data_IF_769406742723
#
_entry.id   IF_769406742723
#
_cell.length_a   1.000
_cell.length_b   1.000
_cell.length_c   1.000
_cell.angle_alpha   90.00
_cell.angle_beta   90.00
_cell.angle_gamma   90.00
#
_symmetry.space_group_name_H-M   'P 1'
#
loop_
_entity.id
_entity.type
_entity.pdbx_description
1 polymer ?
#
# COMPACT_ATOMS: atom_id res chain seq x y z
N UNK A 1 5.33 13.16 23.07
CA UNK A 1 5.53 11.75 22.67
C UNK A 1 4.67 10.67 22.29
N UNK A 2 3.72 10.70 22.80
CA UNK A 2 1.93 9.76 21.86
C UNK A 2 2.43 9.78 21.08
N UNK A 3 1.67 10.84 20.55
CA UNK A 3 1.62 11.74 18.93
C UNK A 3 2.51 10.61 17.96
N UNK A 4 3.96 10.75 18.33
CA UNK A 4 5.00 9.95 17.16
C UNK A 4 4.65 8.35 17.24
N UNK A 5 4.52 7.62 18.09
CA UNK A 5 4.32 6.27 18.55
C UNK A 5 2.53 6.18 17.49
N UNK A 6 2.20 6.56 17.77
CA UNK A 6 0.38 6.48 17.03
C UNK A 6 0.70 6.99 16.18
N UNK A 7 1.72 7.92 15.22
CA UNK A 7 1.84 8.34 14.07
C UNK A 7 2.59 6.78 13.01
N UNK A 8 3.55 6.37 14.00
CA UNK A 8 4.23 5.44 13.27
C UNK A 8 3.52 3.99 13.46
N UNK A 9 2.73 3.30 14.48
CA UNK A 9 1.56 2.98 14.06
C UNK A 9 0.75 2.73 12.73
N UNK A 10 0.31 4.26 12.67
CA UNK A 10 -0.55 4.12 11.56
C UNK A 10 0.42 4.07 10.49
N UNK A 11 1.62 4.61 9.96
CA UNK A 11 2.42 4.56 9.17
C UNK A 11 2.57 2.79 8.15
N UNK A 12 3.26 1.83 9.57
CA UNK A 12 3.68 0.78 9.39
C UNK A 12 2.46 -0.02 9.06
N UNK A 13 1.41 -0.02 9.57
CA UNK A 13 -0.15 -0.73 8.97
C UNK A 13 -0.62 -0.38 7.97
N UNK A 14 -0.42 1.11 7.72
CA UNK A 14 -0.87 1.52 6.44
C UNK A 14 -0.23 0.23 5.24
N UNK A 15 1.41 0.75 5.22
CA UNK A 15 2.09 0.23 4.49
C UNK A 15 2.06 -1.90 4.86
N UNK A 16 1.83 -2.40 5.31
CA UNK A 16 1.76 -3.34 5.56
C UNK A 16 0.56 -4.22 5.25
N UNK A 17 -1.02 -3.37 5.90
CA UNK A 17 -1.89 -3.54 4.95
C UNK A 17 -2.21 -3.51 3.39
N UNK A 18 -1.42 -2.56 2.76
CA UNK A 18 -1.78 -2.13 1.20
C UNK A 18 -0.48 -3.31 0.84
N UNK A 19 0.51 -3.83 1.26
CA UNK A 19 1.04 -5.73 0.61
C UNK A 19 0.10 -6.57 0.52
N UNK A 20 -0.61 -6.21 2.36
CA UNK A 20 -1.61 -7.66 2.47
C UNK A 20 -2.66 -7.33 1.23
N UNK A 21 -3.59 -6.77 0.93
CA UNK A 21 -4.67 -6.43 0.10
C UNK A 21 -4.21 -6.66 -1.23
N UNK A 22 -3.23 -6.00 -1.50
CA UNK A 22 -2.66 -6.46 -3.16
C UNK A 22 -2.17 -8.09 -3.16
N UNK A 23 -1.88 -8.41 -2.60
CA UNK A 23 -1.18 -10.57 -2.39
C UNK A 23 -2.55 -10.63 -2.39
N UNK A 24 -3.54 -10.35 -1.45
CA UNK A 24 -4.92 -10.95 -1.27
C UNK A 24 -5.88 -11.18 -2.63
N UNK A 25 -5.30 -10.38 -3.20
CA UNK A 25 -6.23 -9.78 -4.50
C UNK A 25 -6.03 -10.52 -5.56
N UNK A 26 -4.18 -10.56 -5.98
CA UNK A 26 -3.64 -11.39 -6.73
C UNK A 26 -3.83 -12.63 -6.38
N UNK A 27 -3.94 -13.24 -5.44
CA UNK A 27 -4.45 -14.97 -4.95
C UNK A 27 -5.88 -15.05 -5.58
N UNK A 28 -6.61 -14.16 -5.40
CA UNK A 28 -7.99 -14.21 -5.63
C UNK A 28 -7.95 -14.19 -6.84
N UNK A 29 -7.61 -13.15 -7.53
CA UNK A 29 -8.11 -12.49 -9.01
C UNK A 29 -6.68 -13.83 -9.92
N UNK A 30 -6.18 -13.62 -9.55
CA UNK A 30 -4.89 -14.79 -10.74
C UNK A 30 -4.87 -15.98 -10.46
N UNK A 31 -4.87 -16.28 -8.91
CA UNK A 31 -4.78 -17.68 -8.92
C UNK A 31 -6.00 -18.25 -8.25
N UNK A 32 -7.23 -17.79 -8.58
CA UNK A 32 -8.64 -18.18 -8.45
C UNK A 32 -8.79 -19.06 -7.09
N UNK A 33 -7.95 -18.36 -6.13
CA UNK A 33 -7.49 -19.29 -4.66
C UNK A 33 -8.71 -18.39 -3.70
N UNK A 34 -9.87 -18.99 -3.27
CA UNK A 34 -10.83 -18.36 -2.09
C UNK A 34 -10.13 -18.34 -0.77
N UNK A 35 -9.49 -16.84 -0.46
CA UNK A 35 -9.19 -16.84 0.60
C UNK A 35 -10.05 -17.35 2.10
N UNK A 36 -9.71 -18.13 3.12
CA UNK A 36 -10.10 -18.23 4.16
C UNK A 36 -10.57 -16.92 5.05
N UNK A 37 -11.86 -16.71 5.57
CA UNK A 37 -11.52 -15.51 6.45
C UNK A 37 -10.52 -15.90 7.90
N UNK A 38 -10.33 -17.10 8.13
CA UNK A 38 -9.18 -17.03 9.67
C UNK A 38 -7.80 -16.32 8.53
N UNK A 39 -7.55 -16.50 7.49
CA UNK A 39 -6.06 -15.90 6.94
C UNK A 39 -6.21 -14.46 7.02
N UNK A 40 -7.58 -14.28 6.62
CA UNK A 40 -7.53 -12.88 6.66
C UNK A 40 -7.59 -11.96 8.24
N UNK A 41 -7.84 -12.78 9.18
CA UNK A 41 -8.04 -12.87 10.63
C UNK A 41 -6.71 -12.99 11.40
N UNK A 42 -5.80 -13.58 10.58
CA UNK A 42 -4.67 -14.05 10.88
C UNK A 42 -3.56 -12.51 10.84
N UNK A 43 -3.87 -12.79 9.68
CA UNK A 43 -3.08 -11.29 8.61
C UNK A 43 -2.94 -9.98 9.26
N UNK A 44 -4.55 -9.83 9.70
CA UNK A 44 -5.01 -8.69 10.69
C UNK A 44 -4.06 -8.40 11.90
N UNK A 45 -4.16 -9.42 12.78
CA UNK A 45 -3.74 -9.53 13.70
C UNK A 45 -2.30 -9.51 14.32
N UNK A 46 -1.83 -10.08 13.32
CA UNK A 46 -0.25 -10.00 12.84
C UNK A 46 0.39 -8.78 12.38
N UNK A 47 -0.34 -7.88 11.64
CA UNK A 47 0.22 -6.51 11.23
C UNK A 47 -0.05 -5.71 12.29
N UNK A 48 -1.00 -5.50 13.01
CA UNK A 48 -1.61 -4.81 14.27
C UNK A 48 0.08 -4.80 15.54
N UNK A 49 0.48 -6.34 15.72
CA UNK A 49 0.81 -6.57 16.88
C UNK A 49 2.23 -6.35 16.29
N UNK A 50 3.04 -6.17 14.48
CA UNK A 50 3.88 -6.27 14.13
C UNK A 50 4.03 -4.15 14.13
N UNK A 51 2.86 -3.82 13.98
CA UNK A 51 2.99 -2.51 13.91
C UNK A 51 3.12 -1.55 15.76
N UNK A 52 2.21 -2.65 16.52
CA UNK A 52 2.83 -2.14 17.54
C UNK A 52 3.96 -1.93 18.32
N UNK A 53 4.61 -3.35 18.14
CA UNK A 53 6.02 -3.59 18.69
C UNK A 53 7.20 -2.81 18.00
N UNK A 54 7.01 -2.48 16.68
CA UNK A 54 8.22 -1.44 16.39
C UNK A 54 7.73 -0.06 17.22
N UNK A 55 6.50 0.39 17.01
CA UNK A 55 6.32 1.24 17.67
C UNK A 55 6.77 1.93 18.87
N UNK A 56 6.25 0.70 19.70
CA UNK A 56 6.88 0.96 21.41
C UNK A 56 8.24 0.58 21.74
N UNK A 57 8.78 -0.07 20.76
CA UNK A 57 10.70 -0.16 20.90
C UNK A 57 10.93 0.82 21.57
N UNK A 58 11.08 1.95 21.18
CA UNK A 58 11.98 2.90 21.35
C UNK A 58 11.80 3.11 22.81
N UNK A 59 10.62 3.01 23.67
CA UNK A 59 10.38 2.98 24.91
C UNK A 59 11.21 2.37 25.68
N UNK A 60 11.61 0.84 25.40
CA UNK A 60 12.12 -0.19 25.99
C UNK A 60 13.62 0.20 26.24
N UNK A 61 14.33 0.42 24.98
CA UNK A 61 15.67 0.73 24.90
C UNK A 61 16.09 1.97 24.25
N UNK A 62 16.83 2.59 25.90
CA UNK A 62 17.24 3.92 25.79
C UNK A 62 18.75 4.15 25.20
N UNK A 63 18.28 5.22 24.37
CA UNK A 63 19.11 5.33 23.02
C UNK A 63 20.15 6.79 23.57
N UNK A 64 21.36 6.52 23.43
CA UNK A 64 22.56 7.54 24.04
C UNK A 64 22.02 8.68 23.63
N UNK A 65 21.57 9.68 23.04
CA UNK A 65 21.49 10.82 22.44
C UNK A 65 19.46 11.41 22.75
N UNK A 66 19.04 10.86 23.55
CA UNK A 66 17.87 11.11 24.18
C UNK A 66 16.64 10.08 23.42
N UNK A 67 15.95 10.70 23.29
CA UNK A 67 14.03 10.16 23.20
C UNK A 67 14.45 10.00 21.68
N UNK A 68 14.06 8.83 21.11
CA UNK A 68 14.18 8.36 19.39
C UNK A 68 12.83 9.49 18.98
N UNK A 69 11.63 9.53 19.57
CA UNK A 69 10.76 10.16 19.27
C UNK A 69 10.26 12.15 19.70
N UNK A 70 10.44 12.52 18.32
CA UNK A 70 10.29 14.20 19.03
C UNK A 70 9.87 15.05 17.78
N UNK A 71 9.83 16.46 17.92
CA UNK A 71 9.67 17.31 16.83
C UNK A 71 10.67 17.04 15.63
N UNK A 72 9.89 16.99 14.61
CA UNK A 72 10.54 16.46 13.38
C UNK A 72 10.08 17.48 11.91
N UNK A 73 10.77 18.34 11.80
CA UNK A 73 9.77 19.20 10.96
C UNK A 73 8.42 19.84 11.69
N UNK A 74 7.65 19.73 10.50
CA UNK A 74 6.31 19.92 10.31
C UNK A 74 5.42 18.90 11.59
N UNK A 75 5.85 17.83 11.73
CA UNK A 75 4.90 16.83 12.69
C UNK A 75 6.01 15.87 13.55
N UNK A 76 5.12 14.96 14.82
CA UNK A 76 6.38 14.60 15.29
C UNK A 76 6.61 13.24 15.17
N UNK A 77 7.49 12.64 15.08
CA UNK A 77 8.20 11.53 14.54
C UNK A 77 9.55 11.10 15.36
N UNK A 78 10.38 10.28 14.05
CA UNK A 78 11.48 10.01 14.69
C UNK A 78 13.00 11.49 14.38
N UNK A 79 13.76 11.47 15.29
CA UNK A 79 14.06 12.30 15.01
C UNK A 79 14.96 12.53 14.08
N UNK A 80 15.30 13.73 13.31
CA UNK A 80 16.35 13.98 12.15
C UNK A 80 17.77 13.70 12.21
N UNK A 81 18.19 14.07 13.86
CA UNK A 81 19.46 12.74 14.23
C UNK A 81 19.82 11.59 14.23
N UNK A 82 18.99 11.05 14.12
CA UNK A 82 18.61 9.48 13.96
C UNK A 82 18.42 8.78 12.57
N UNK A 83 19.48 9.58 11.60
CA UNK A 83 18.55 9.28 10.07
C UNK A 83 18.64 8.07 9.81
N UNK A 84 19.60 6.91 9.92
CA UNK A 84 19.59 5.96 10.03
C UNK A 84 18.52 5.27 9.88
N UNK A 85 18.47 5.12 11.52
CA UNK A 85 16.91 4.78 12.18
C UNK A 85 15.52 5.33 11.89
N UNK A 86 15.28 6.71 10.85
CA UNK A 86 14.43 7.28 10.35
C UNK A 86 14.26 6.87 9.14
N UNK A 87 15.20 6.42 8.27
CA UNK A 87 15.49 5.69 7.21
C UNK A 87 14.93 3.79 7.22
N UNK A 88 15.09 3.58 7.94
CA UNK A 88 15.20 1.69 7.95
C UNK A 88 13.23 1.58 8.70
N UNK A 89 13.05 2.48 10.22
CA UNK A 89 11.96 2.56 10.48
C UNK A 89 10.80 3.56 9.85
N UNK A 90 11.02 4.01 8.70
CA UNK A 90 9.98 5.25 8.14
C UNK A 90 9.92 5.13 6.80
N UNK A 91 10.99 4.98 5.93
CA UNK A 91 11.14 5.40 4.49
C UNK A 91 11.23 3.76 3.70
N UNK A 92 11.76 2.62 4.77
CA UNK A 92 12.20 1.43 3.77
C UNK A 92 10.70 0.92 3.75
N UNK A 93 9.65 0.60 4.86
CA UNK A 93 8.37 0.15 4.56
C UNK A 93 7.42 0.78 3.74
N UNK A 94 7.73 1.64 3.62
CA UNK A 94 6.73 2.91 2.64
C UNK A 94 7.30 2.57 1.56
N UNK A 95 8.69 2.43 0.99
CA UNK A 95 9.24 2.04 -0.03
C UNK A 95 8.89 0.46 -0.92
N UNK A 96 9.06 -0.23 0.24
CA UNK A 96 8.37 -2.00 -0.28
C UNK A 96 7.16 -1.67 -0.69
N UNK A 97 6.53 -1.69 0.41
CA UNK A 97 5.03 -1.55 0.50
C UNK A 97 4.75 -0.58 -0.63
N UNK A 98 5.20 0.33 -1.57
CA UNK A 98 4.97 0.88 -2.86
C UNK A 98 5.08 0.07 -4.08
N UNK A 99 6.63 -0.49 -4.19
CA UNK A 99 7.13 -1.59 -5.10
C UNK A 99 6.43 -2.68 -4.85
N UNK A 100 6.40 -3.50 -3.82
CA UNK A 100 5.35 -4.30 -4.23
C UNK A 100 4.11 -4.79 -4.49
N UNK A 101 3.30 -3.10 -4.00
CA UNK A 101 1.59 -2.83 -4.87
C UNK A 101 1.79 -2.62 -5.92
N UNK A 102 2.72 -2.27 -6.72
CA UNK A 102 2.92 -1.70 -7.78
C UNK A 102 3.12 -2.78 -8.76
N UNK A 103 3.91 -3.86 -8.47
CA UNK A 103 4.44 -4.92 -9.25
C UNK A 103 3.02 -5.58 -9.12
N UNK A 104 2.77 -6.39 -7.90
CA UNK A 104 1.47 -7.38 -7.56
C UNK A 104 -0.07 -6.61 -9.00
N UNK A 105 0.10 -5.40 -8.39
CA UNK A 105 -1.15 -4.33 -9.29
C UNK A 105 -1.13 -4.10 -11.32
N UNK A 106 0.40 -4.48 -11.17
CA UNK A 106 0.77 -4.39 -12.61
C UNK A 106 0.83 -5.86 -13.28
N UNK A 107 0.95 -6.91 -12.83
CA UNK A 107 0.81 -8.13 -12.89
C UNK A 107 -0.40 -8.55 -13.16
N UNK A 108 -1.64 -8.12 -12.13
CA UNK A 108 -2.73 -8.27 -11.93
C UNK A 108 -3.75 -7.29 -13.53
N UNK A 109 -3.25 -6.13 -13.61
CA UNK A 109 -3.46 -6.00 -14.82
C UNK A 109 -3.17 -6.03 -15.95
N UNK A 110 -2.20 -7.05 -16.27
CA UNK A 110 -1.44 -7.58 -17.65
C UNK A 110 -2.33 -9.07 -17.58
N UNK A 111 -2.51 -9.64 -16.72
CA UNK A 111 -3.44 -10.88 -16.48
C UNK A 111 -5.13 -10.48 -16.99
N UNK A 112 -5.64 -9.26 -16.32
CA UNK A 112 -7.27 -8.70 -16.26
C UNK A 112 -7.21 -8.67 -18.58
N UNK A 113 -6.11 -8.18 -18.81
CA UNK A 113 -6.31 -7.36 -20.55
C UNK A 113 -6.16 -8.58 -21.32
N UNK A 114 -5.88 -9.75 -20.52
CA UNK A 114 -5.58 -11.47 -21.34
C UNK A 114 -4.47 -11.74 -21.99
N UNK A 115 -3.63 -10.70 -21.64
CA UNK A 115 -2.04 -10.90 -22.31
C UNK A 115 -1.06 -11.98 -21.66
N UNK A 116 -1.68 -11.96 -20.67
CA UNK A 116 -0.62 -13.02 -19.87
C UNK A 116 -1.77 -14.62 -18.69
N UNK A 117 -2.15 -15.54 -19.39
CA UNK A 117 -2.68 -16.78 -18.60
C UNK A 117 -1.49 -17.72 -18.31
N UNK A 118 -1.83 -17.42 -17.03
CA UNK A 118 -1.35 -18.68 -16.00
C UNK A 118 -2.16 -19.71 -15.44
N UNK A 119 -2.02 -21.08 -16.59
CA UNK A 119 -2.35 -22.21 -16.62
C UNK A 119 -1.30 -23.04 -16.41
N UNK A 120 -0.43 -23.42 -15.19
CA UNK A 120 0.43 -24.59 -15.10
C UNK A 120 1.82 -24.21 -16.24
N UNK A 121 1.75 -22.41 -15.97
CA UNK A 121 2.99 -21.93 -16.79
C UNK A 121 2.92 -20.89 -17.52
N UNK A 122 3.84 -19.58 -17.34
CA UNK A 122 3.66 -18.50 -17.94
C UNK A 122 3.35 -18.56 -19.29
N UNK A 123 1.94 -18.79 -19.85
CA UNK A 123 1.90 -18.35 -21.49
C UNK A 123 1.35 -16.97 -21.60
N UNK A 124 1.98 -16.29 -22.72
CA UNK A 124 1.36 -14.99 -23.08
C UNK A 124 0.76 -15.31 -24.31
N UNK A 125 -0.82 -14.86 -24.52
CA UNK A 125 -1.23 -15.09 -25.54
C UNK A 125 -1.74 -14.08 -26.03
N UNK A 126 -0.81 -14.04 -27.33
CA UNK A 126 -0.98 -12.55 -28.44
C UNK A 126 -1.89 -12.98 -29.37
N UNK A 127 -2.72 -13.98 -29.40
CA UNK A 127 -3.50 -14.71 -30.86
C UNK A 127 -4.78 -13.76 -30.37
N UNK A 128 -5.72 -13.97 -31.69
CA UNK A 128 -7.00 -13.48 -31.48
C UNK A 128 -8.61 -14.01 -30.75
N UNK A 129 -9.21 -13.56 -30.34
CA UNK A 129 -9.74 -14.46 -29.41
C UNK A 129 -11.40 -15.42 -29.97
N UNK A 130 -10.62 -17.03 -29.79
CA UNK A 130 -11.83 -17.76 -30.42
C UNK A 130 -13.13 -17.95 -29.41
N UNK A 131 -14.10 -17.39 -30.11
CA UNK A 131 -15.52 -17.44 -29.06
C UNK A 131 -16.01 -18.84 -28.64
N UNK A 132 -15.71 -19.53 -27.25
CA UNK A 132 -16.04 -20.75 -26.86
C UNK A 132 -17.62 -20.16 -26.14
N UNK A 133 -18.42 -21.20 -26.52
CA UNK A 133 -19.95 -21.26 -26.10
C UNK A 133 -20.26 -21.29 -24.51
N UNK A 134 -19.30 -21.79 -23.86
CA UNK A 134 -19.26 -21.62 -22.22
C UNK A 134 -19.73 -20.69 -21.84
N UNK A 135 -19.02 -19.56 -22.29
CA UNK A 135 -18.66 -17.90 -22.01
C UNK A 135 -20.08 -16.81 -21.23
N UNK A 136 -21.07 -16.95 -21.27
CA UNK A 136 -22.26 -16.64 -21.09
C UNK A 136 -21.96 -15.71 -19.62
N UNK A 137 -22.25 -17.00 -18.99
CA UNK A 137 -22.57 -17.27 -17.53
C UNK A 137 -21.12 -16.52 -17.12
N UNK A 138 -19.85 -17.20 -17.49
CA UNK A 138 -18.38 -16.80 -16.74
C UNK A 138 -18.83 -15.36 -17.28
N UNK A 139 -18.96 -14.47 -18.21
CA UNK A 139 -18.71 -12.94 -18.59
C UNK A 139 -19.39 -12.08 -17.43
N UNK A 140 -20.13 -12.41 -16.95
CA UNK A 140 -21.12 -11.54 -16.33
C UNK A 140 -20.21 -11.23 -14.73
N UNK A 141 -19.37 -12.70 -14.08
CA UNK A 141 -18.65 -12.69 -12.97
C UNK A 141 -17.32 -11.60 -13.50
N UNK A 142 -16.54 -12.25 -14.48
CA UNK A 142 -15.84 -12.33 -14.76
C UNK A 142 -15.53 -10.51 -15.13
N UNK A 143 -16.34 -10.34 -15.68
CA UNK A 143 -16.32 -8.39 -16.06
C UNK A 143 -16.72 -7.54 -15.12
N UNK A 144 -17.69 -8.01 -13.98
CA UNK A 144 -17.85 -7.26 -12.67
C UNK A 144 -16.49 -7.51 -11.83
N UNK A 145 -15.34 -8.46 -11.58
CA UNK A 145 -14.88 -8.75 -11.42
C UNK A 145 -13.45 -8.17 -11.33
N UNK A 146 -13.38 -8.14 -13.14
CA UNK A 146 -12.58 -7.00 -14.01
C UNK A 146 -12.40 -5.48 -13.55
N UNK A 147 -14.35 -4.99 -13.83
CA UNK A 147 -14.25 -3.75 -13.17
C UNK A 147 -13.78 -3.40 -11.75
N UNK A 148 -14.03 -4.40 -10.68
CA UNK A 148 -13.68 -4.11 -9.60
C UNK A 148 -11.91 -3.95 -9.29
N UNK A 149 -11.17 -4.82 -10.10
CA UNK A 149 -10.10 -4.81 -10.40
C UNK A 149 -9.61 -3.66 -10.45
N UNK A 150 -10.08 -3.42 -11.50
CA UNK A 150 -9.32 -1.98 -12.03
C UNK A 150 -10.12 -0.95 -11.64
N UNK A 151 -10.97 -0.57 -10.65
CA UNK A 151 -10.72 0.13 -9.46
C UNK A 151 -10.02 -0.03 -8.76
N UNK A 152 -9.61 -1.07 -8.06
CA UNK A 152 -8.34 -1.12 -7.13
C UNK A 152 -7.42 -1.26 -7.56
N UNK A 153 -7.07 -0.81 -9.10
CA UNK A 153 -5.39 -0.45 -9.78
C UNK A 153 -5.17 1.06 -9.36
N UNK A 154 -6.09 1.96 -9.12
CA UNK A 154 -5.99 3.42 -8.43
C UNK A 154 -5.31 3.32 -6.97
N UNK A 155 -5.22 2.57 -6.22
CA UNK A 155 -4.54 2.66 -4.91
C UNK A 155 -2.80 2.69 -4.79
N UNK A 156 -1.95 1.53 -5.98
CA UNK A 156 -1.02 1.73 -5.75
C UNK A 156 -0.83 3.54 -6.84
N UNK A 157 -1.54 3.76 -7.42
CA UNK A 157 -1.53 4.77 -8.40
C UNK A 157 -1.30 6.38 -7.41
N UNK A 158 -2.20 6.44 -6.88
CA UNK A 158 -2.36 7.19 -5.81
C UNK A 158 -1.50 7.08 -4.52
N UNK A 159 -1.24 6.00 -3.83
CA UNK A 159 0.30 5.64 -2.77
C UNK A 159 1.47 6.19 -3.54
N UNK A 160 1.78 5.69 -4.78
CA UNK A 160 3.24 6.46 -6.03
C UNK A 160 2.98 7.78 -5.75
N UNK A 161 1.68 8.50 -6.21
CA UNK A 161 2.30 9.75 -6.59
C UNK A 161 2.04 10.84 -5.33
N UNK A 162 1.28 10.44 -4.31
CA UNK A 162 1.26 11.33 -3.24
C UNK A 162 2.11 11.22 -2.35
N UNK A 163 2.87 10.28 -2.18
CA UNK A 163 3.97 9.41 -1.09
C UNK A 163 5.29 9.53 -2.01
N UNK A 164 5.49 9.90 -2.78
CA UNK A 164 6.92 9.67 -3.66
C UNK A 164 7.42 11.30 -3.43
N UNK A 165 6.60 12.46 -3.45
CA UNK A 165 7.06 13.84 -3.08
C UNK A 165 7.33 14.03 -1.35
N UNK A 166 6.59 13.12 -0.70
CA UNK A 166 7.04 13.57 0.86
C UNK A 166 8.38 12.49 1.15
N UNK A 167 8.87 11.24 0.26
CA UNK A 167 9.54 10.22 0.40
C UNK A 167 11.07 11.14 0.13
N UNK A 168 11.12 11.64 -1.32
CA UNK A 168 11.86 12.87 -1.75
C UNK A 168 12.48 13.54 -0.71
N UNK A 169 11.88 14.55 -0.40
CA UNK A 169 11.68 15.54 0.09
C UNK A 169 12.67 15.32 1.75
N UNK A 170 12.13 13.88 2.20
CA UNK A 170 12.56 13.34 3.79
C UNK A 170 14.40 12.73 3.36
N UNK A 171 14.35 12.31 1.91
CA UNK A 171 15.67 11.73 1.83
C UNK A 171 16.52 12.40 1.55
N UNK A 172 15.90 14.23 1.02
CA UNK A 172 17.01 15.20 0.56
C UNK A 172 17.46 15.42 2.11
N UNK A 173 16.37 15.53 3.06
CA UNK A 173 16.57 16.26 4.49
C UNK A 173 17.17 15.19 5.13
N UNK A 174 17.54 14.02 4.87
CA UNK A 174 18.61 12.82 5.61
C UNK A 174 20.01 12.89 5.23
N UNK A 175 19.95 13.04 3.87
CA UNK A 175 21.20 13.35 3.21
C UNK A 175 21.79 14.96 3.56
N UNK A 176 21.51 15.64 4.26
CA UNK A 176 21.94 16.98 4.80
C UNK A 176 22.01 18.11 3.70
N UNK A 177 21.04 18.18 2.44
CA UNK A 177 20.39 18.97 1.36
C UNK A 177 19.55 19.83 2.79
N UNK A 178 19.63 21.11 2.34
CA UNK A 178 18.92 22.21 2.72
C UNK A 178 17.70 22.36 2.06
N UNK A 179 16.40 22.04 2.26
CA UNK A 179 15.17 21.62 1.51
C UNK A 179 14.01 22.71 1.86
N UNK A 180 14.11 24.11 0.73
CA UNK A 180 12.78 24.87 1.78
C UNK A 180 11.84 24.31 2.54
N UNK A 181 11.33 25.57 3.13
CA UNK A 181 10.23 24.98 4.09
C UNK A 181 9.06 24.83 3.28
N UNK A 182 9.26 26.02 1.57
CA UNK A 182 7.82 25.51 1.01
C UNK A 182 7.80 23.84 0.69
N UNK A 183 9.26 23.61 0.24
CA UNK A 183 8.71 21.92 -0.21
C UNK A 183 7.95 20.79 0.77
N UNK A 184 9.22 21.39 2.15
CA UNK A 184 8.85 20.61 2.96
C UNK A 184 6.64 20.37 3.13
N UNK A 185 6.62 21.67 3.24
CA UNK A 185 4.73 21.91 3.51
C UNK A 185 4.25 21.42 2.64
N UNK A 186 4.53 21.48 1.34
CA UNK A 186 3.89 20.63 0.24
C UNK A 186 3.98 19.37 0.08
N UNK A 187 5.00 18.87 0.76
CA UNK A 187 5.22 17.31 0.25
C UNK A 187 4.66 16.89 1.78
N UNK A 188 4.21 17.36 2.33
CA UNK A 188 3.53 17.02 3.66
C UNK A 188 2.07 16.97 3.67
N UNK A 189 1.84 18.12 2.13
CA UNK A 189 0.01 17.79 2.12
C UNK A 189 -0.21 16.69 1.47
N UNK A 190 0.58 16.50 0.36
CA UNK A 190 0.48 15.38 -0.16
C UNK A 190 0.55 14.16 0.30
N UNK A 191 1.72 14.19 1.20
CA UNK A 191 0.95 12.80 2.72
C UNK A 191 -0.10 12.27 2.72
N UNK A 192 -0.39 14.20 3.09
CA UNK A 192 -1.90 14.09 3.78
C UNK A 192 -3.20 13.77 3.06
N UNK A 193 -3.34 13.76 2.14
CA UNK A 193 -3.74 13.84 0.83
C UNK A 193 -4.29 12.47 0.64
N UNK A 194 -2.82 11.18 1.14
CA UNK A 194 -3.25 10.05 0.96
C UNK A 194 -4.64 9.43 1.83
N UNK A 195 -4.78 10.12 2.90
CA UNK A 195 -6.06 9.37 3.07
C UNK A 195 -7.10 9.67 2.41
N UNK A 196 -7.58 11.10 2.80
CA UNK A 196 -8.68 11.14 1.70
C UNK A 196 -8.54 10.56 0.21
N UNK A 197 -7.37 10.39 -0.30
CA UNK A 197 -7.81 9.37 -1.71
C UNK A 197 -7.94 7.78 -0.88
N UNK A 198 -7.37 7.36 -0.27
CA UNK A 198 -7.45 6.19 0.14
C UNK A 198 -9.22 5.89 0.75
N UNK A 199 -9.75 6.77 1.00
CA UNK A 199 -11.11 6.64 1.48
C UNK A 199 -12.42 6.95 0.74
N UNK A 200 -11.61 7.68 -0.60
CA UNK A 200 -12.63 8.19 -1.84
C UNK A 200 -12.30 6.98 -3.12
N UNK A 201 -10.87 5.85 -2.74
CA UNK A 201 -10.96 5.28 -3.68
C UNK A 201 -12.03 3.84 -3.12
N UNK A 202 -11.99 3.81 -1.78
CA UNK A 202 -12.69 2.92 -0.64
C UNK A 202 -14.06 3.14 -1.27
N UNK A 203 -14.37 4.28 -1.14
CA UNK A 203 -15.75 4.45 -1.52
C UNK A 203 -16.24 4.17 -3.33
N UNK A 204 -15.37 4.32 -4.11
CA UNK A 204 -15.74 4.11 -5.40
C UNK A 204 -15.74 2.46 -5.55
N UNK A 205 -14.89 1.91 -4.76
CA UNK A 205 -14.66 0.44 -5.09
C UNK A 205 -16.12 -0.30 -4.37
N UNK A 206 -16.53 0.48 -3.34
CA UNK A 206 -17.86 -0.35 -2.79
C UNK A 206 -19.34 0.10 -3.71
N UNK A 207 -18.98 1.54 -4.62
CA UNK A 207 -20.11 1.79 -5.39
C UNK A 207 -20.21 0.78 -6.50
N UNK A 208 -18.80 0.39 -6.89
CA UNK A 208 -18.74 -0.65 -7.86
C UNK A 208 -19.52 -2.50 -7.73
N UNK A 209 -18.75 -2.37 -6.71
CA UNK A 209 -20.07 -3.55 -5.81
C UNK A 209 -20.94 -3.60 -5.56
N UNK A 210 -21.86 -2.05 -5.44
CA UNK A 210 -23.16 -2.32 -4.70
C UNK A 210 -24.25 -3.26 -5.38
N UNK A 211 -24.13 -3.57 -7.07
CA UNK A 211 -25.21 -4.19 -7.63
C UNK A 211 -25.47 -6.09 -7.25
N UNK A 212 -24.28 -6.26 -5.91
CA UNK A 212 -24.43 -7.79 -5.80
C UNK A 212 -25.18 -8.16 -4.31
N UNK A 213 -25.68 -6.67 -3.87
CA UNK A 213 -26.50 -6.90 -2.28
C UNK A 213 -27.92 -7.04 -2.33
N UNK A 214 -28.02 -6.42 -3.53
CA UNK A 214 -29.76 -6.80 -3.90
C UNK A 214 -30.17 -7.88 -4.77
#
# INVERSE_FOLDING_TARGET
MPVGVIMQIGNFSTAYFSIVIAVHTFLTLVLHKRQSMLVCGISATLGWIVAATIALSPLYFPQPVGPLYGPSGLSCGIRAIYAREQFLFHLLPIFTASVFSALLYSLIFLVLRGTLMIRGGLSLNLGPPTVSRGRLTYEGYHRFVTAVAKSMLWYPFAYVVLLLPYSIVRLLSISGFFVSFAGVVLASAFWSFLGIANVGLLYNTLRVLGPTFD
#
